data_IF_088809958430
#
_entry.id   IF_088809958430
#
_cell.length_a   1.000
_cell.length_b   1.000
_cell.length_c   1.000
_cell.angle_alpha   90.00
_cell.angle_beta   90.00
_cell.angle_gamma   90.00
#
_symmetry.space_group_name_H-M   'P 1'
#
loop_
_entity.id
_entity.type
_entity.pdbx_description
1 polymer ?
#
# COMPACT_ATOMS: atom_id res chain seq x y z
N UNK A 1 29.86 12.43 23.09
CA UNK A 1 28.80 12.59 22.70
C UNK A 1 28.25 12.99 21.33
N UNK A 2 29.45 14.07 20.97
CA UNK A 2 28.62 14.89 19.29
C UNK A 2 28.86 13.52 18.22
N UNK A 3 29.89 12.73 18.73
CA UNK A 3 30.19 11.94 17.12
C UNK A 3 29.20 11.25 16.76
N UNK A 4 28.26 10.72 17.94
CA UNK A 4 27.38 9.67 17.49
C UNK A 4 25.99 10.26 16.62
N UNK A 5 25.69 11.49 17.12
CA UNK A 5 24.45 11.89 16.44
C UNK A 5 25.25 12.61 15.18
N UNK A 6 26.30 13.33 14.35
CA UNK A 6 26.58 13.64 13.48
C UNK A 6 26.81 12.27 12.30
N UNK A 7 27.28 11.25 13.41
CA UNK A 7 26.92 9.44 12.44
C UNK A 7 25.77 9.26 11.93
N UNK A 8 24.35 9.91 12.93
CA UNK A 8 23.01 9.18 12.74
C UNK A 8 22.33 9.92 11.39
N UNK A 9 23.11 11.34 11.54
CA UNK A 9 22.42 12.44 10.59
C UNK A 9 22.99 11.64 8.97
N UNK A 10 24.78 11.33 8.89
CA UNK A 10 24.84 11.09 7.90
C UNK A 10 24.69 9.94 7.60
N UNK A 11 24.09 8.97 7.97
CA UNK A 11 23.65 7.56 7.85
C UNK A 11 22.25 7.91 7.11
N UNK A 12 21.40 8.75 7.95
CA UNK A 12 20.40 9.00 7.10
C UNK A 12 20.40 9.78 5.80
N UNK A 13 20.88 10.75 5.77
CA UNK A 13 21.64 11.45 4.66
C UNK A 13 22.10 10.69 3.27
N UNK A 14 22.57 9.29 3.58
CA UNK A 14 22.97 8.12 3.05
C UNK A 14 21.67 7.48 2.44
N UNK A 15 21.33 6.74 3.65
CA UNK A 15 20.05 6.17 3.31
C UNK A 15 19.12 6.97 2.24
N UNK A 16 18.65 8.52 2.43
CA UNK A 16 17.99 9.55 1.60
C UNK A 16 18.39 9.16 0.42
N UNK A 17 19.85 9.31 -0.56
CA UNK A 17 20.63 9.52 -1.30
C UNK A 17 20.26 8.09 -2.20
N UNK A 18 20.08 6.90 -1.51
CA UNK A 18 20.39 5.62 -1.95
C UNK A 18 18.84 5.75 -2.79
N UNK A 19 17.76 5.81 -1.83
CA UNK A 19 16.42 5.96 -1.99
C UNK A 19 16.24 6.09 -3.17
N UNK A 20 16.09 7.94 -3.23
CA UNK A 20 16.21 8.77 -4.28
C UNK A 20 16.64 7.96 -5.46
N UNK A 21 17.89 7.59 -5.18
CA UNK A 21 18.64 6.95 -6.54
C UNK A 21 17.89 5.77 -7.04
N UNK A 22 17.38 4.96 -6.05
CA UNK A 22 16.26 3.79 -6.33
C UNK A 22 15.05 3.89 -7.13
N UNK A 23 14.29 4.94 -6.74
CA UNK A 23 13.08 5.84 -7.17
C UNK A 23 13.36 6.27 -8.62
N UNK A 24 14.72 7.55 -8.78
CA UNK A 24 15.13 7.58 -10.27
C UNK A 24 15.68 6.90 -11.30
N UNK A 25 15.79 5.17 -10.72
CA UNK A 25 16.17 4.43 -11.62
C UNK A 25 15.35 3.43 -11.75
N UNK A 26 13.89 4.12 -11.43
CA UNK A 26 13.12 2.94 -11.49
C UNK A 26 13.26 1.66 -10.69
N UNK A 27 14.09 1.44 -9.85
CA UNK A 27 14.71 0.25 -9.03
C UNK A 27 13.70 0.13 -7.75
N UNK A 28 13.45 1.01 -7.54
CA UNK A 28 12.15 0.62 -5.95
C UNK A 28 11.24 -0.74 -6.05
N UNK A 29 11.69 -1.73 -5.72
CA UNK A 29 10.85 -2.80 -5.50
C UNK A 29 9.53 -2.50 -4.79
N UNK A 30 8.51 -2.41 -4.74
CA UNK A 30 7.38 -2.93 -3.56
C UNK A 30 6.91 -4.03 -3.15
N UNK A 31 6.91 -4.00 -1.97
CA UNK A 31 6.49 -5.36 -1.40
C UNK A 31 5.14 -5.60 -0.53
N UNK A 32 3.73 -5.45 -0.87
CA UNK A 32 2.86 -5.69 -0.45
C UNK A 32 2.42 -6.86 0.51
N UNK A 33 2.31 -6.33 1.68
CA UNK A 33 1.62 -7.72 2.27
C UNK A 33 0.52 -7.18 3.59
N UNK A 34 -0.04 -8.65 3.99
CA UNK A 34 -1.33 -8.09 4.82
C UNK A 34 -0.44 -7.49 6.34
N UNK A 35 -0.67 -5.91 6.44
CA UNK A 35 -0.14 -5.65 7.81
C UNK A 35 -1.04 -5.43 9.00
N UNK A 36 -0.90 -5.94 9.80
CA UNK A 36 -2.04 -5.46 11.28
C UNK A 36 -1.55 -3.98 11.38
N UNK A 37 -2.95 -3.27 11.45
CA UNK A 37 -2.68 -1.91 11.80
C UNK A 37 -2.43 -1.54 12.91
N UNK A 38 -2.75 -2.23 13.63
CA UNK A 38 -3.14 -1.81 15.26
C UNK A 38 -1.35 -1.87 15.83
N UNK A 39 -1.11 -2.89 15.22
CA UNK A 39 0.58 -3.32 15.44
C UNK A 39 1.69 -2.31 14.77
N UNK A 40 1.39 -1.68 13.09
CA UNK A 40 1.83 -0.99 12.57
C UNK A 40 2.27 0.54 13.26
N UNK A 41 0.21 1.21 13.98
CA UNK A 41 0.30 2.29 15.21
C UNK A 41 0.81 2.30 16.04
N UNK A 42 0.99 1.58 16.74
CA UNK A 42 1.85 1.06 17.63
C UNK A 42 3.70 1.54 18.04
N UNK A 43 3.75 0.99 16.77
CA UNK A 43 4.99 0.91 16.21
C UNK A 43 5.52 2.31 16.29
N UNK A 44 4.64 3.26 15.35
CA UNK A 44 4.76 4.52 14.87
C UNK A 44 4.69 5.33 16.37
N UNK A 45 3.90 5.39 17.26
CA UNK A 45 3.73 5.58 18.46
C UNK A 45 4.92 5.89 19.67
N UNK A 46 5.57 4.62 19.48
CA UNK A 46 7.14 3.99 20.25
C UNK A 46 7.91 4.67 19.72
N UNK A 47 8.01 5.13 18.33
CA UNK A 47 9.45 5.98 17.91
C UNK A 47 9.73 7.49 18.30
N UNK A 48 7.95 8.05 18.27
CA UNK A 48 8.24 9.26 18.91
C UNK A 48 7.15 9.85 19.85
N UNK A 49 7.27 8.84 20.76
CA UNK A 49 6.55 9.31 22.08
C UNK A 49 7.78 9.72 23.23
N UNK A 50 8.68 9.68 22.93
CA UNK A 50 10.06 10.10 23.64
C UNK A 50 9.88 11.05 23.19
N UNK A 51 10.60 11.53 22.25
CA UNK A 51 10.71 12.36 21.51
C UNK A 51 9.75 13.89 21.63
N UNK A 52 8.49 13.99 21.68
CA UNK A 52 7.30 14.36 21.53
C UNK A 52 7.29 14.72 22.99
N UNK A 53 7.01 13.62 23.88
CA UNK A 53 7.49 14.36 25.61
C UNK A 53 8.18 15.13 26.27
N UNK A 54 9.83 14.86 25.12
CA UNK A 54 10.96 15.60 25.70
C UNK A 54 11.01 16.93 25.30
N UNK A 55 9.94 17.61 24.25
CA UNK A 55 9.45 18.56 23.80
C UNK A 55 8.51 19.20 24.38
N UNK A 56 8.07 18.27 25.13
CA UNK A 56 6.63 19.04 25.93
C UNK A 56 5.73 19.35 25.03
N UNK A 57 5.27 18.62 23.88
CA UNK A 57 3.94 18.32 22.55
C UNK A 57 3.60 17.18 22.78
N UNK A 58 2.15 17.33 22.55
CA UNK A 58 0.94 16.23 23.01
C UNK A 58 0.89 15.38 21.55
N UNK A 59 1.56 13.85 21.61
CA UNK A 59 1.38 13.43 20.24
C UNK A 59 0.26 12.34 20.21
N UNK A 60 -0.48 12.32 19.67
CA UNK A 60 -1.81 11.74 19.71
C UNK A 60 -2.29 10.97 18.02
N UNK A 61 -2.51 9.67 18.41
CA UNK A 61 -3.00 8.78 17.41
C UNK A 61 -4.42 8.05 17.30
N UNK A 62 -5.16 8.81 16.20
CA UNK A 62 -6.73 8.57 16.25
C UNK A 62 -6.94 7.18 15.05
N UNK A 63 -7.67 6.44 15.63
CA UNK A 63 -8.22 5.80 14.06
C UNK A 63 -9.67 5.46 14.66
N UNK A 64 -10.44 5.09 13.32
CA UNK A 64 -11.91 4.95 13.73
C UNK A 64 -11.98 3.68 14.47
N UNK A 65 -12.93 3.43 15.61
CA UNK A 65 -13.48 2.10 16.23
C UNK A 65 -13.58 0.86 15.39
N UNK A 66 -13.69 1.35 14.60
CA UNK A 66 -14.77 -0.08 13.45
C UNK A 66 -13.27 -0.35 12.20
N UNK A 67 -12.41 0.39 12.11
CA UNK A 67 -11.38 0.18 11.58
C UNK A 67 -10.83 -1.17 11.27
N UNK A 68 -10.55 -1.75 9.45
CA UNK A 68 -10.33 -3.22 9.74
C UNK A 68 -8.96 -3.15 10.30
N UNK A 69 -8.68 -4.62 10.44
CA UNK A 69 -7.33 -5.19 11.32
C UNK A 69 -6.46 -4.98 10.52
N UNK A 70 -6.62 -5.79 9.44
CA UNK A 70 -5.40 -6.22 8.35
C UNK A 70 -5.36 -4.79 6.94
N UNK A 71 -4.58 -4.50 6.48
CA UNK A 71 -4.06 -3.58 5.62
C UNK A 71 -3.20 -4.09 4.62
N UNK A 72 -3.96 -4.34 3.23
CA UNK A 72 -2.53 -4.93 2.59
C UNK A 72 -2.08 -3.77 1.69
N UNK A 73 -0.78 -3.66 2.26
CA UNK A 73 0.18 -2.62 2.19
C UNK A 73 1.81 -2.81 2.12
N UNK A 74 2.52 -1.74 1.37
CA UNK A 74 3.66 -1.98 1.73
C UNK A 74 3.87 -1.23 3.10
N UNK A 75 4.44 -1.99 4.06
CA UNK A 75 4.74 -1.62 4.98
C UNK A 75 6.13 -1.07 5.53
N UNK A 76 7.05 -1.15 5.20
CA UNK A 76 8.42 -0.49 5.16
C UNK A 76 8.26 0.87 4.36
N UNK A 77 7.29 0.93 3.12
CA UNK A 77 7.50 2.52 2.47
C UNK A 77 6.49 3.17 2.80
N UNK A 78 5.63 2.84 3.43
CA UNK A 78 4.14 3.70 4.63
C UNK A 78 4.57 3.79 5.51
N UNK A 79 5.83 3.22 6.38
CA UNK A 79 6.33 3.51 7.38
C UNK A 79 7.24 4.97 7.16
N UNK A 80 8.44 4.84 6.22
CA UNK A 80 9.00 5.32 5.75
C UNK A 80 8.58 7.17 6.04
N UNK A 81 7.55 7.08 4.82
CA UNK A 81 6.37 8.35 4.64
C UNK A 81 5.71 9.36 6.08
N UNK A 82 5.44 7.96 6.74
CA UNK A 82 5.08 8.53 8.05
C UNK A 82 5.97 9.17 8.78
N UNK A 83 7.12 8.41 9.32
CA UNK A 83 8.28 8.56 10.08
C UNK A 83 8.62 10.18 9.42
N UNK A 84 8.66 9.85 8.36
CA UNK A 84 9.46 11.74 7.54
C UNK A 84 8.91 12.89 7.75
N UNK A 85 7.15 12.55 7.80
CA UNK A 85 6.30 13.62 7.82
C UNK A 85 5.78 13.58 9.27
N UNK A 86 5.96 12.99 10.60
CA UNK A 86 5.85 13.09 11.52
C UNK A 86 7.05 13.85 12.37
N UNK A 87 8.33 13.19 12.09
CA UNK A 87 9.37 13.79 12.36
C UNK A 87 9.40 14.84 12.21
N UNK A 88 9.15 15.40 10.69
CA UNK A 88 8.76 17.50 10.26
C UNK A 88 7.89 18.20 11.28
N UNK A 89 6.88 17.38 11.65
CA UNK A 89 5.82 17.79 12.28
C UNK A 89 6.27 17.93 13.91
N UNK A 90 6.64 17.06 14.42
CA UNK A 90 7.59 16.93 15.58
C UNK A 90 8.54 17.98 15.94
N UNK A 91 9.29 18.28 14.86
CA UNK A 91 10.49 19.10 14.43
C UNK A 91 10.23 20.47 14.75
N UNK A 92 9.16 20.78 13.91
CA UNK A 92 8.63 22.53 13.66
C UNK A 92 7.19 22.77 14.68
N UNK A 93 7.10 21.50 15.60
CA UNK A 93 6.43 21.98 16.91
C UNK A 93 7.05 22.75 17.89
N UNK A 94 6.60 23.90 18.60
CA UNK A 94 7.31 24.17 19.67
C UNK A 94 5.99 23.87 20.91
N UNK A 95 4.75 23.91 20.58
CA UNK A 95 4.02 24.05 21.62
C UNK A 95 2.61 23.43 21.22
N UNK A 96 1.61 22.44 21.51
CA UNK A 96 0.60 22.09 21.25
C UNK A 96 0.93 20.63 20.87
N UNK A 97 0.15 20.22 19.83
CA UNK A 97 0.27 19.09 19.54
C UNK A 97 0.40 18.30 17.73
N UNK A 98 0.88 17.27 17.81
CA UNK A 98 1.12 16.58 16.14
C UNK A 98 0.08 15.20 16.88
N UNK A 99 -0.56 15.13 15.64
CA UNK A 99 -1.64 14.70 15.39
C UNK A 99 -1.83 13.00 14.16
N UNK A 100 -1.43 12.15 14.32
CA UNK A 100 -1.68 11.17 13.62
C UNK A 100 -2.85 10.82 13.39
N UNK A 101 -4.22 10.86 12.47
CA UNK A 101 -4.98 10.27 12.10
C UNK A 101 -5.10 9.00 10.59
N UNK A 102 -5.70 8.28 10.89
CA UNK A 102 -6.11 6.95 10.00
C UNK A 102 -7.91 6.40 9.27
N UNK A 103 -7.94 7.10 8.22
CA UNK A 103 -9.27 6.60 8.29
C UNK A 103 -8.93 5.82 6.54
N UNK A 104 -10.86 5.33 6.53
CA UNK A 104 -11.04 5.00 4.88
C UNK A 104 -12.11 5.00 4.36
N UNK A 105 -11.71 5.71 3.05
CA UNK A 105 -13.29 5.75 2.39
C UNK A 105 -13.32 5.03 1.28
N UNK A 106 -14.69 4.49 0.85
CA UNK A 106 -15.00 3.45 -0.18
C UNK A 106 -15.93 4.76 -1.38
N UNK A 107 -15.10 5.29 -1.67
CA UNK A 107 -14.99 6.06 -3.52
C UNK A 107 -15.42 5.22 -4.20
N UNK A 108 -15.00 4.22 -4.89
CA UNK A 108 -15.32 2.90 -5.46
C UNK A 108 -16.39 2.47 -5.58
N UNK A 109 -17.12 2.00 -6.41
CA UNK A 109 -18.01 1.07 -6.73
C UNK A 109 -17.49 -0.51 -6.73
N UNK A 110 -16.69 -1.14 -6.56
CA UNK A 110 -15.63 -1.86 -6.51
C UNK A 110 -15.75 -2.13 -5.26
N UNK A 111 -16.73 -3.96 -4.61
CA UNK A 111 -16.13 -4.26 -3.61
C UNK A 111 -14.73 -4.84 -3.05
N UNK A 112 -14.30 -3.90 -2.11
CA UNK A 112 -12.77 -4.60 -1.48
C UNK A 112 -11.93 -3.73 -1.72
N UNK A 113 -12.01 -2.65 -2.43
CA UNK A 113 -11.21 -1.50 -2.43
C UNK A 113 -11.37 -0.25 -2.14
N UNK A 114 -10.45 0.30 -0.87
CA UNK A 114 -10.60 1.41 -0.15
C UNK A 114 -9.97 2.71 -0.65
N UNK A 115 -9.75 3.55 -0.52
CA UNK A 115 -9.06 4.90 -0.09
C UNK A 115 -8.49 5.08 1.09
N UNK A 116 -7.07 4.42 1.23
CA UNK A 116 -6.90 4.41 2.81
C UNK A 116 -5.92 5.85 2.59
N UNK A 117 -6.72 6.42 3.69
CA UNK A 117 -6.13 7.69 4.53
C UNK A 117 -4.71 7.69 5.68
N UNK A 118 -4.05 8.95 5.72
CA UNK A 118 -2.86 9.07 6.76
C UNK A 118 -3.23 10.51 6.74
N UNK A 119 -3.69 10.94 8.04
CA UNK A 119 -3.43 12.36 8.20
C UNK A 119 -2.51 12.91 9.37
N UNK A 120 -1.14 13.46 9.11
CA UNK A 120 -0.34 14.07 10.00
C UNK A 120 -1.01 15.40 10.30
N UNK A 121 -1.48 16.04 11.00
CA UNK A 121 -1.88 17.39 11.66
C UNK A 121 -0.59 17.88 12.87
N UNK A 122 0.00 18.96 12.28
CA UNK A 122 0.80 19.92 13.72
C UNK A 122 0.04 21.19 14.32
N UNK A 123 0.31 21.79 14.92
CA UNK A 123 0.27 23.17 15.48
C UNK A 123 1.48 23.70 15.42
N UNK A 124 2.39 23.70 14.62
CA UNK A 124 3.52 24.47 14.42
C UNK A 124 3.22 25.43 14.00
N UNK A 125 4.79 26.08 13.30
CA UNK A 125 5.00 27.29 12.64
C UNK A 125 4.31 27.52 11.25
N UNK A 126 3.87 26.53 10.72
CA UNK A 126 2.93 26.21 9.21
C UNK A 126 3.98 26.67 8.26
N UNK A 127 3.55 26.78 7.14
CA UNK A 127 4.18 26.57 6.16
C UNK A 127 3.18 28.06 4.98
N UNK A 128 3.97 29.09 4.85
CA UNK A 128 3.73 30.16 3.60
C UNK A 128 2.95 29.52 2.59
N UNK A 129 2.27 29.93 1.90
CA UNK A 129 1.21 29.70 0.74
C UNK A 129 2.66 30.02 -0.48
N UNK A 130 3.51 30.61 -0.49
CA UNK A 130 4.12 30.28 -2.11
C UNK A 130 5.28 29.34 -1.69
N UNK A 131 5.35 28.52 -0.76
CA UNK A 131 6.57 27.67 -0.75
C UNK A 131 5.61 25.93 -0.50
N UNK A 132 4.53 25.86 -0.56
CA UNK A 132 3.21 24.62 -0.69
C UNK A 132 3.72 24.16 -1.88
N UNK A 133 4.34 24.63 -3.09
CA UNK A 133 4.57 23.53 -4.45
C UNK A 133 5.79 22.96 -3.90
N UNK A 134 6.81 24.57 -3.29
CA UNK A 134 8.31 23.98 -3.84
C UNK A 134 8.63 23.14 -2.43
N UNK A 135 7.35 22.90 -1.06
CA UNK A 135 8.39 21.61 -0.23
C UNK A 135 8.91 20.64 -1.10
N UNK A 136 8.42 20.10 -2.14
CA UNK A 136 8.53 18.74 -2.48
C UNK A 136 9.53 18.69 -3.45
N UNK A 137 10.65 19.24 -3.61
CA UNK A 137 11.26 19.75 -4.16
C UNK A 137 12.68 19.55 -3.46
N UNK A 138 13.33 18.45 -4.36
CA UNK A 138 14.74 17.91 -3.67
C UNK A 138 15.61 19.25 -2.68
N UNK A 139 15.92 18.84 -1.77
CA UNK A 139 16.92 20.05 -0.97
C UNK A 139 16.72 21.59 -1.10
N UNK A 140 15.40 21.34 -1.27
CA UNK A 140 14.58 23.16 -1.10
C UNK A 140 14.48 22.88 0.67
N UNK A 141 15.20 24.00 0.82
CA UNK A 141 14.88 24.53 2.64
C UNK A 141 14.57 26.25 2.72
N UNK A 142 13.37 26.64 2.99
CA UNK A 142 12.73 27.47 3.14
C UNK A 142 14.26 28.88 3.59
N UNK A 143 13.63 29.95 3.08
CA UNK A 143 15.34 31.14 3.27
C UNK A 143 15.10 31.45 4.24
N UNK A 144 13.93 31.23 5.17
CA UNK A 144 14.01 31.97 6.65
C UNK A 144 14.89 32.17 7.77
N UNK A 145 15.34 33.31 8.01
CA UNK A 145 16.26 33.03 9.34
C UNK A 145 16.64 31.89 10.74
N UNK A 146 14.85 32.13 10.61
CA UNK A 146 14.87 30.40 11.99
C UNK A 146 14.75 29.17 11.19
N UNK A 147 14.46 28.81 9.68
CA UNK A 147 15.23 27.21 9.43
C UNK A 147 16.38 26.96 9.66
N UNK A 148 17.27 28.01 9.59
CA UNK A 148 18.84 27.56 9.88
C UNK A 148 19.20 27.31 11.42
N UNK A 149 18.48 27.34 11.83
CA UNK A 149 18.57 26.48 13.41
C UNK A 149 17.94 25.08 13.56
N UNK A 150 16.96 24.64 12.32
CA UNK A 150 16.25 23.45 13.05
C UNK A 150 17.12 22.48 12.07
N UNK A 151 18.03 22.53 10.61
CA UNK A 151 18.66 21.65 10.23
C UNK A 151 17.68 20.20 8.92
N UNK A 152 18.14 20.27 7.62
CA UNK A 152 18.04 18.97 7.21
C UNK A 152 18.32 19.06 6.02
N UNK A 153 17.76 17.96 5.51
CA UNK A 153 18.48 17.51 4.19
C UNK A 153 17.51 17.99 3.08
N UNK A 154 16.32 18.42 3.17
CA UNK A 154 15.48 19.07 1.85
C UNK A 154 14.93 17.73 1.33
N UNK A 155 15.20 16.31 1.75
CA UNK A 155 15.37 15.49 0.64
C UNK A 155 13.82 14.78 1.36
N UNK A 156 13.59 14.71 2.28
CA UNK A 156 12.02 13.49 3.18
C UNK A 156 11.24 13.97 2.51
N UNK A 157 10.84 15.02 1.89
CA UNK A 157 8.98 15.50 1.53
C UNK A 157 9.39 14.81 0.00
N UNK A 158 10.43 15.36 -0.29
CA UNK A 158 10.41 14.85 -1.66
C UNK A 158 10.72 13.64 -2.04
N UNK A 159 11.38 12.73 -1.15
CA UNK A 159 11.39 11.05 -0.94
C UNK A 159 9.88 11.04 -0.95
N UNK A 160 9.00 10.95 -0.03
CA UNK A 160 7.37 11.10 0.08
C UNK A 160 7.31 10.95 -0.91
N UNK A 161 6.82 12.35 -1.62
CA UNK A 161 6.24 12.42 -3.10
C UNK A 161 6.61 10.68 -4.26
N UNK A 162 7.45 11.01 -4.16
CA UNK A 162 8.43 10.16 -4.90
C UNK A 162 7.91 8.60 -4.89
N UNK A 163 7.96 8.30 -3.29
CA UNK A 163 7.46 7.24 -2.95
C UNK A 163 5.88 6.89 -2.83
N UNK A 164 5.04 7.68 -3.29
CA UNK A 164 3.28 7.73 -2.94
C UNK A 164 2.90 7.82 -4.60
N UNK A 165 3.84 8.47 -5.56
CA UNK A 165 4.03 8.46 -6.76
C UNK A 165 3.25 7.00 -7.30
N UNK A 166 5.37 6.33 -6.53
CA UNK A 166 5.10 4.59 -7.73
C UNK A 166 4.58 3.94 -6.82
N UNK A 167 3.28 3.69 -5.62
CA UNK A 167 2.47 3.03 -4.79
C UNK A 167 1.20 3.73 -5.36
N UNK A 168 0.91 4.70 -6.77
CA UNK A 168 -0.22 4.91 -6.68
C UNK A 168 -0.89 5.86 -5.68
N UNK A 169 -0.04 6.26 -5.48
CA UNK A 169 -0.96 7.28 -3.67
C UNK A 169 -0.56 9.24 -4.07
N UNK A 170 -1.37 9.87 -3.27
CA UNK A 170 -1.22 11.46 -3.58
C UNK A 170 -0.86 11.83 -2.24
N UNK A 171 -0.40 12.53 -2.14
CA UNK A 171 0.12 13.60 -0.47
C UNK A 171 -0.47 14.81 -1.24
N UNK A 172 -1.24 15.59 -0.14
CA UNK A 172 -1.97 17.08 0.24
C UNK A 172 -1.22 17.57 1.08
N UNK A 173 -1.50 18.76 1.24
CA UNK A 173 -0.67 19.69 2.24
C UNK A 173 -1.49 20.67 1.97
N UNK A 174 -2.17 20.94 3.95
CA UNK A 174 -2.80 22.41 3.70
C UNK A 174 -2.32 23.06 5.09
N UNK A 175 -1.13 24.22 5.08
CA UNK A 175 -1.17 25.34 5.93
C UNK A 175 -1.07 26.22 5.72
N UNK A 176 -0.90 26.87 7.21
CA UNK A 176 -1.51 28.56 7.25
C UNK A 176 -0.19 28.76 8.35
N UNK A 177 1.13 29.92 8.41
CA UNK A 177 1.65 30.11 9.06
C UNK A 177 1.72 30.92 10.33
N UNK A 178 1.95 30.12 11.76
CA UNK A 178 1.57 30.07 12.92
C UNK A 178 0.64 29.33 13.16
N UNK A 179 -0.27 28.51 12.17
CA UNK A 179 -1.67 27.68 12.69
C UNK A 179 -0.90 26.20 12.72
N UNK A 180 -0.14 25.91 12.16
CA UNK A 180 0.54 24.50 11.79
C UNK A 180 0.26 23.86 10.69
N UNK A 181 0.42 22.52 10.19
CA UNK A 181 0.30 22.03 8.89
C UNK A 181 -0.70 20.84 9.30
N UNK A 182 -1.12 20.25 7.56
CA UNK A 182 -1.74 19.04 7.75
C UNK A 182 -1.57 18.08 6.73
N UNK A 183 -0.35 17.36 6.47
CA UNK A 183 -0.61 16.63 5.49
C UNK A 183 -1.10 15.12 5.23
N UNK A 184 -1.96 15.42 4.07
CA UNK A 184 -2.95 14.28 3.68
C UNK A 184 -2.61 13.19 3.03
N UNK A 185 -2.16 11.91 3.31
CA UNK A 185 -1.68 11.03 2.30
C UNK A 185 -2.33 9.85 1.81
N UNK A 186 -3.08 9.79 0.74
CA UNK A 186 -3.71 9.02 0.10
C UNK A 186 -3.45 7.83 -0.73
N UNK A 187 -3.61 6.68 -0.02
CA UNK A 187 -3.39 5.23 -0.95
C UNK A 187 -4.44 5.04 -1.45
N UNK A 188 -4.79 4.88 -3.05
CA UNK A 188 -5.76 3.90 -3.58
C UNK A 188 -5.69 2.47 -3.84
N UNK A 189 -7.15 2.19 -3.88
CA UNK A 189 -7.28 0.53 -4.23
C UNK A 189 -6.53 -0.19 -3.34
N UNK A 190 -6.93 0.21 -1.79
CA UNK A 190 -6.51 -0.62 -0.68
C UNK A 190 -7.71 -1.53 -0.32
N UNK A 191 -6.75 -2.41 -0.11
CA UNK A 191 -7.65 -4.13 0.09
C UNK A 191 -7.32 -3.72 2.15
N UNK A 192 -8.62 -4.19 2.46
CA UNK A 192 -8.77 -3.94 3.86
C UNK A 192 -9.77 -5.18 4.52
N UNK A 193 -8.58 -6.23 5.66
CA UNK A 193 -9.94 -7.30 5.96
C UNK A 193 -9.69 -7.28 7.63
N UNK A 194 -11.00 -7.89 8.42
CA UNK A 194 -10.60 -8.22 9.62
C UNK A 194 -9.90 -9.38 10.35
N UNK A 195 -9.85 -10.56 9.60
CA UNK A 195 -9.25 -11.66 10.13
C UNK A 195 -7.89 -11.42 9.34
N UNK A 196 -6.95 -12.58 10.63
CA UNK A 196 -5.47 -12.54 10.32
C UNK A 196 -5.18 -13.70 9.11
N UNK A 197 -5.64 -14.45 8.61
CA UNK A 197 -5.78 -15.27 7.53
C UNK A 197 -7.19 -15.78 7.02
N UNK A 198 -7.66 -15.42 5.56
CA UNK A 198 -8.24 -16.70 5.21
C UNK A 198 -7.15 -18.12 5.05
N UNK A 199 -7.98 -18.94 5.74
CA UNK A 199 -6.87 -19.83 5.80
C UNK A 199 -6.10 -20.45 4.39
N UNK A 200 -4.94 -20.24 4.52
CA UNK A 200 -3.91 -21.03 3.49
C UNK A 200 -4.17 -22.58 3.54
N UNK A 201 -5.20 -23.20 2.90
CA UNK A 201 -5.20 -24.13 2.04
C UNK A 201 -4.65 -23.95 0.86
N UNK A 202 -3.13 -24.40 0.76
CA UNK A 202 -2.87 -24.91 -0.99
C UNK A 202 -4.06 -25.70 -1.65
N UNK A 203 -4.66 -25.40 -2.09
CA UNK A 203 -5.50 -25.73 -2.87
C UNK A 203 -4.33 -26.47 -3.99
N UNK A 204 -4.02 -27.72 -3.58
CA UNK A 204 -3.36 -28.49 -4.98
C UNK A 204 -4.17 -29.03 -5.74
N UNK A 205 -4.76 -27.84 -7.03
CA UNK A 205 -5.27 -28.76 -7.86
C UNK A 205 -4.29 -29.79 -8.46
N UNK A 206 -5.13 -30.99 -8.54
CA UNK A 206 -4.70 -31.49 -9.43
C UNK A 206 -4.41 -31.49 -11.22
N UNK A 207 -3.71 -31.32 -11.73
CA UNK A 207 -3.02 -30.53 -12.52
C UNK A 207 -3.90 -31.44 -13.64
N UNK A 208 -3.96 -32.60 -13.60
CA UNK A 208 -3.88 -33.89 -14.40
C UNK A 208 -5.94 -33.71 -14.46
N UNK A 209 -6.59 -33.54 -13.68
CA UNK A 209 -7.68 -33.49 -13.59
C UNK A 209 -8.52 -32.16 -14.32
N UNK A 210 -7.89 -30.83 -14.15
CA UNK A 210 -8.01 -29.76 -14.91
C UNK A 210 -7.64 -30.15 -16.70
N UNK A 211 -6.22 -30.80 -16.59
CA UNK A 211 -6.26 -30.87 -18.42
C UNK A 211 -7.18 -32.02 -18.68
N UNK A 212 -7.69 -33.22 -18.52
CA UNK A 212 -8.91 -34.06 -18.68
C UNK A 212 -9.81 -33.49 -19.13
N UNK A 213 -10.71 -32.61 -18.03
CA UNK A 213 -11.79 -32.00 -18.37
C UNK A 213 -12.22 -30.76 -19.53
N UNK A 214 -10.80 -29.96 -19.19
CA UNK A 214 -10.92 -29.03 -20.42
C UNK A 214 -10.58 -29.71 -22.42
N UNK A 215 -10.18 -30.80 -21.94
CA UNK A 215 -9.99 -31.73 -23.44
C UNK A 215 -11.03 -32.19 -24.02
N UNK A 216 -12.61 -31.89 -23.08
CA UNK A 216 -13.43 -32.33 -23.47
C UNK A 216 -14.96 -31.30 -24.55
N UNK A 217 -14.08 -29.92 -24.22
CA UNK A 217 -14.61 -28.91 -24.52
C UNK A 217 -13.61 -27.86 -24.65
N UNK A 218 -12.74 -27.86 -26.54
CA UNK A 218 -12.25 -26.98 -27.37
C UNK A 218 -12.26 -25.41 -27.29
N UNK A 219 -14.04 -25.49 -27.35
CA UNK A 219 -14.43 -24.55 -26.95
C UNK A 219 -14.25 -23.43 -26.32
N UNK A 220 -14.67 -23.93 -25.09
CA UNK A 220 -14.90 -23.30 -23.58
C UNK A 220 -13.00 -22.91 -23.29
N UNK A 221 -11.85 -24.16 -23.74
CA UNK A 221 -10.26 -24.42 -23.21
C UNK A 221 -10.37 -23.11 -24.00
N UNK A 222 -10.68 -22.63 -25.27
CA UNK A 222 -10.23 -21.41 -26.28
C UNK A 222 -10.53 -20.04 -25.54
N UNK A 223 -11.87 -20.01 -25.06
CA UNK A 223 -12.53 -18.95 -24.06
C UNK A 223 -11.84 -19.03 -23.00
N UNK A 224 -11.60 -19.77 -22.14
CA UNK A 224 -11.21 -19.73 -20.86
C UNK A 224 -9.74 -18.91 -20.96
N UNK A 225 -8.70 -19.53 -21.94
CA UNK A 225 -7.34 -19.40 -22.43
C UNK A 225 -7.44 -17.40 -22.90
N UNK A 226 -8.77 -17.07 -23.74
CA UNK A 226 -8.75 -15.72 -23.71
C UNK A 226 -8.90 -15.18 -22.64
N UNK A 227 -9.80 -15.62 -21.48
CA UNK A 227 -9.89 -14.79 -20.02
C UNK A 227 -8.09 -14.39 -19.36
N UNK A 228 -7.96 -15.55 -19.47
CA UNK A 228 -6.74 -15.63 -18.31
C UNK A 228 -5.57 -14.78 -19.16
N UNK A 229 -5.43 -15.01 -20.47
CA UNK A 229 -4.50 -13.78 -21.55
C UNK A 229 -4.48 -12.23 -20.52
N UNK A 230 -6.20 -12.34 -20.60
CA UNK A 230 -6.51 -11.19 -20.60
C UNK A 230 -6.85 -10.54 -19.15
N UNK A 231 -6.43 -11.35 -18.25
CA UNK A 231 -6.11 -11.57 -16.86
C UNK A 231 -4.76 -10.93 -16.55
N UNK A 232 -4.06 -10.16 -17.32
CA UNK A 232 -2.40 -10.19 -16.73
C UNK A 232 -2.22 -9.67 -15.58
N UNK A 233 -2.91 -9.07 -14.61
CA UNK A 233 -2.71 -8.90 -13.17
C UNK A 233 -4.17 -9.18 -12.39
N UNK A 234 -3.90 -9.64 -11.38
CA UNK A 234 -4.95 -9.68 -10.55
C UNK A 234 -6.17 -8.79 -10.30
N UNK A 235 -5.56 -7.34 -11.25
CA UNK A 235 -6.54 -6.20 -10.77
C UNK A 235 -8.28 -5.76 -11.71
N UNK A 236 -7.95 -6.82 -12.62
CA UNK A 236 -9.14 -7.35 -13.65
C UNK A 236 -9.98 -8.34 -12.47
N UNK A 237 -10.63 -7.94 -11.63
CA UNK A 237 -11.64 -8.39 -10.84
C UNK A 237 -13.01 -9.32 -11.51
N UNK A 238 -13.42 -8.39 -12.39
CA UNK A 238 -14.64 -8.46 -13.24
C UNK A 238 -14.03 -9.97 -14.17
N UNK A 239 -12.65 -10.00 -14.44
CA UNK A 239 -12.74 -11.47 -15.40
C UNK A 239 -12.75 -12.33 -14.73
N UNK A 240 -11.81 -12.22 -13.24
CA UNK A 240 -11.30 -12.93 -12.24
C UNK A 240 -13.06 -14.07 -12.27
N UNK A 241 -14.08 -12.99 -11.64
CA UNK A 241 -15.31 -13.28 -11.38
C UNK A 241 -15.67 -14.24 -12.74
N UNK A 242 -15.72 -13.62 -13.57
CA UNK A 242 -16.16 -14.48 -14.85
C UNK A 242 -16.06 -15.80 -14.73
N UNK A 243 -14.34 -15.88 -14.92
CA UNK A 243 -13.73 -17.17 -14.81
C UNK A 243 -14.14 -17.96 -13.55
N UNK A 244 -14.43 -17.59 -12.89
CA UNK A 244 -14.89 -18.60 -11.56
C UNK A 244 -16.53 -19.09 -12.26
N UNK A 245 -17.34 -17.88 -12.59
CA UNK A 245 -18.89 -18.41 -12.58
C UNK A 245 -18.26 -19.24 -13.85
N UNK A 246 -17.73 -19.52 -14.93
CA UNK A 246 -17.81 -20.14 -15.78
C UNK A 246 -17.05 -21.35 -15.62
N UNK A 247 -16.17 -21.40 -14.51
CA UNK A 247 -15.71 -22.77 -13.93
C UNK A 247 -16.69 -23.73 -13.22
N UNK A 248 -17.63 -22.47 -12.35
CA UNK A 248 -18.69 -23.38 -11.65
C UNK A 248 -19.60 -23.72 -12.91
N UNK A 249 -20.16 -23.09 -13.69
CA UNK A 249 -20.68 -23.63 -15.01
C UNK A 249 -20.56 -24.68 -15.23
N UNK A 250 -19.45 -24.40 -16.19
CA UNK A 250 -18.48 -26.00 -17.10
C UNK A 250 -18.66 -26.78 -16.28
N UNK A 251 -18.35 -26.96 -14.72
CA UNK A 251 -18.31 -28.04 -13.76
C UNK A 251 -19.38 -29.06 -13.79
N UNK A 252 -20.53 -27.85 -13.61
CA UNK A 252 -22.28 -28.34 -13.44
C UNK A 252 -21.93 -29.29 -14.84
N UNK A 253 -22.45 -28.68 -15.59
CA UNK A 253 -22.95 -28.88 -16.87
C UNK A 253 -22.17 -30.50 -17.52
N UNK A 254 -20.82 -30.69 -17.21
CA UNK A 254 -19.55 -31.32 -17.27
C UNK A 254 -19.52 -32.64 -16.30
N UNK A 255 -20.37 -32.59 -15.16
CA UNK A 255 -20.27 -33.09 -13.99
C UNK A 255 -18.90 -33.49 -13.77
N UNK A 256 -17.97 -32.52 -13.81
CA UNK A 256 -16.90 -32.43 -13.14
C UNK A 256 -16.62 -31.73 -12.01
N UNK A 257 -16.73 -32.33 -10.63
CA UNK A 257 -17.31 -31.85 -9.45
C UNK A 257 -15.72 -31.40 -9.07
N UNK A 258 -14.63 -31.70 -9.18
CA UNK A 258 -12.85 -30.74 -9.21
C UNK A 258 -13.15 -29.51 -9.66
N UNK A 259 -13.80 -29.41 -10.81
CA UNK A 259 -13.57 -27.96 -11.28
C UNK A 259 -14.69 -27.37 -10.72
N UNK A 260 -16.01 -27.76 -10.24
CA UNK A 260 -17.22 -26.85 -9.35
C UNK A 260 -16.19 -26.46 -8.11
N UNK A 261 -15.57 -27.26 -7.61
CA UNK A 261 -15.02 -26.92 -6.68
C UNK A 261 -13.71 -25.57 -6.53
N UNK A 262 -12.93 -25.68 -7.52
CA UNK A 262 -12.03 -24.94 -8.03
C UNK A 262 -12.58 -23.78 -8.38
N UNK A 263 -13.87 -23.26 -8.83
CA UNK A 263 -14.46 -22.43 -9.45
C UNK A 263 -15.12 -21.61 -7.96
N UNK A 264 -15.73 -22.02 -7.13
CA UNK A 264 -16.00 -22.54 -6.13
C UNK A 264 -15.29 -21.16 -5.17
N UNK A 265 -13.90 -22.35 -5.36
CA UNK A 265 -12.82 -21.41 -4.36
C UNK A 265 -12.46 -20.02 -4.61
N UNK A 266 -12.37 -19.93 -5.97
CA UNK A 266 -11.94 -18.80 -6.67
C UNK A 266 -12.91 -17.48 -6.37
N UNK A 267 -14.43 -18.38 -6.36
CA UNK A 267 -15.43 -16.88 -6.19
C UNK A 267 -15.61 -17.03 -4.21
N UNK A 268 -15.18 -17.66 -3.81
CA UNK A 268 -15.33 -17.31 -2.07
C UNK A 268 -13.74 -16.63 -1.83
N UNK A 269 -12.67 -16.85 -2.64
CA UNK A 269 -11.89 -15.99 -2.29
C UNK A 269 -11.88 -14.18 -3.06
N UNK A 270 -12.45 -13.77 -4.07
CA UNK A 270 -13.19 -12.79 -5.06
C UNK A 270 -13.77 -12.36 -3.76
N UNK A 271 -14.60 -13.36 -2.78
CA UNK A 271 -16.00 -12.20 -2.07
C UNK A 271 -14.84 -12.08 -0.54
N UNK A 272 -14.33 -12.93 -0.33
CA UNK A 272 -13.15 -12.74 0.83
C UNK A 272 -12.14 -11.84 0.68
N UNK A 273 -11.91 -10.86 -0.81
CA UNK A 273 -10.77 -10.08 -0.86
C UNK A 273 -9.84 -10.87 -0.86
N UNK A 274 -9.37 -12.00 -1.13
CA UNK A 274 -7.71 -12.69 -1.25
C UNK A 274 -7.43 -12.90 -2.63
N UNK A 275 -6.60 -11.56 -2.66
CA UNK A 275 -6.14 -11.46 -3.90
C UNK A 275 -4.87 -12.36 -4.23
N UNK A 276 -4.19 -12.53 -3.14
CA UNK A 276 -3.02 -13.62 -3.48
C UNK A 276 -3.47 -15.28 -3.87
N UNK A 277 -4.63 -15.40 -3.09
CA UNK A 277 -5.28 -16.69 -3.15
C UNK A 277 -6.18 -16.63 -4.85
N UNK A 278 -6.70 -15.49 -5.36
CA UNK A 278 -6.93 -15.30 -6.85
C UNK A 278 -5.71 -15.36 -7.69
N UNK A 279 -5.15 -14.92 -7.28
CA UNK A 279 -3.34 -15.06 -8.12
C UNK A 279 -3.17 -16.43 -8.31
N UNK A 280 -2.75 -17.05 -7.00
CA UNK A 280 -2.26 -18.68 -7.25
C UNK A 280 -3.18 -19.07 -7.92
N UNK A 281 -4.42 -19.21 -7.85
CA UNK A 281 -6.02 -20.09 -8.43
C UNK A 281 -5.46 -19.72 -10.07
N UNK A 282 -5.08 -18.46 -10.61
CA UNK A 282 -5.15 -17.95 -12.03
C UNK A 282 -3.84 -17.96 -12.28
N UNK A 283 -2.83 -17.99 -11.43
CA UNK A 283 -1.18 -18.33 -12.11
C UNK A 283 -1.60 -19.93 -12.26
N UNK A 284 -1.95 -20.75 -11.75
CA UNK A 284 -2.27 -22.27 -11.60
C UNK A 284 -3.13 -22.88 -13.01
N UNK A 285 -3.84 -21.93 -12.90
CA UNK A 285 -4.97 -22.03 -14.54
C UNK A 285 -4.01 -21.41 -15.74
N UNK A 286 -3.42 -20.93 -15.36
CA UNK A 286 -2.20 -20.00 -17.10
C UNK A 286 -1.26 -21.71 -17.24
N UNK A 287 -0.70 -21.76 -16.14
CA UNK A 287 0.42 -22.73 -16.03
C UNK A 287 0.07 -23.90 -16.56
N UNK A 288 -1.47 -24.65 -16.74
CA UNK A 288 -2.17 -25.85 -16.82
C UNK A 288 -2.55 -25.38 -18.95
N UNK A 289 -3.25 -24.48 -18.81
CA UNK A 289 -4.11 -23.87 -20.30
C UNK A 289 -3.58 -23.39 -21.08
N UNK A 290 -2.54 -22.60 -20.72
CA UNK A 290 -1.45 -21.59 -21.72
C UNK A 290 0.10 -22.50 -21.73
N UNK A 291 0.05 -23.07 -23.01
CA UNK A 291 1.52 -23.49 -23.43
C UNK A 291 2.73 -23.09 -23.32
N UNK A 292 3.72 -22.95 -22.54
CA UNK A 292 4.97 -22.56 -22.23
C UNK A 292 5.17 -21.40 -23.66
N UNK A 293 5.24 -22.07 -24.65
CA UNK A 293 5.76 -20.62 -25.66
C UNK A 293 4.65 -19.56 -26.02
N UNK A 294 3.22 -19.19 -25.66
CA UNK A 294 2.50 -18.03 -25.31
C UNK A 294 2.32 -17.63 -23.94
N UNK A 295 3.66 -17.68 -22.98
CA UNK A 295 3.88 -17.09 -21.83
C UNK A 295 4.31 -15.64 -22.03
N UNK A 296 4.81 -14.81 -23.10
CA UNK A 296 5.84 -14.25 -22.90
C UNK A 296 5.44 -12.84 -23.35
N UNK A 297 4.07 -12.96 -23.99
CA UNK A 297 3.40 -11.87 -24.52
C UNK A 297 2.28 -10.72 -23.46
#
# INVERSE_FOLDING_TARGET
KGISSSGRILLSLINDILDLSKLEASKMTLKYEWVNIRDFMDHIEKVFILNAKNKQIDFLIEMDTDFPRYVFMDEIRVRQVLINLIGNAIKFTHEGYVKLKISYHNDTQEVGKNDLIFMVEDTGIGIADDNLEEIFNAFTQQKSLNMIHYGGTGLGLAICKKTLDIMNGEIFVSSQVGKGSTFEVKLKDIALNNLKNVSMHPIDIDVTVILEAFQTDKKFKKHMVSLLVQSKNALKMNLIKQISTELIEFGVKSSHEPIIELGTHLKKSIEEIDLEQCNRIVNQLKRVLIPVEERHD
#
